data_IF_966668052787
#
_entry.id   IF_966668052787
#
_cell.length_a   1.000
_cell.length_b   1.000
_cell.length_c   1.000
_cell.angle_alpha   90.00
_cell.angle_beta   90.00
_cell.angle_gamma   90.00
#
_symmetry.space_group_name_H-M   'P 1'
#
loop_
_entity.id
_entity.type
_entity.pdbx_description
1 polymer ?
#
# COMPACT_ATOMS: atom_id res chain seq x y z
N UNK A 1 -4.77 -39.93 3.24
CA UNK A 1 -4.10 -39.03 3.86
C UNK A 1 -4.91 -38.23 4.52
N UNK A 2 -5.29 -37.28 5.79
CA UNK A 2 -6.13 -36.62 6.30
C UNK A 2 -5.39 -34.89 5.45
N UNK A 3 -6.59 -34.62 5.18
CA UNK A 3 -6.37 -33.23 4.39
C UNK A 3 -5.45 -32.39 5.58
N UNK A 4 -4.15 -31.57 5.14
CA UNK A 4 -3.77 -30.93 6.12
C UNK A 4 -4.98 -29.69 6.32
N UNK A 5 -5.46 -29.30 7.00
CA UNK A 5 -6.20 -28.10 6.94
C UNK A 5 -5.51 -26.98 6.23
N UNK A 6 -5.61 -26.17 5.85
CA UNK A 6 -5.15 -24.76 5.02
C UNK A 6 -5.50 -23.87 6.11
N UNK A 7 -4.39 -22.85 6.32
CA UNK A 7 -4.82 -21.96 7.40
C UNK A 7 -5.63 -20.73 6.05
N UNK A 8 -5.28 -20.65 4.99
CA UNK A 8 -5.28 -19.69 3.87
C UNK A 8 -6.52 -20.62 3.06
N UNK A 9 -7.97 -19.43 2.45
CA UNK A 9 -8.54 -20.25 1.52
C UNK A 9 -8.54 -18.88 0.64
N UNK A 10 -8.90 -19.71 -1.05
CA UNK A 10 -8.73 -18.01 -1.98
C UNK A 10 -10.33 -18.32 -2.44
N UNK A 11 -10.75 -17.02 -2.33
CA UNK A 11 -12.26 -17.19 -2.96
C UNK A 11 -12.03 -16.17 -4.33
N UNK A 12 -12.64 -16.92 -5.35
CA UNK A 12 -12.98 -16.50 -7.13
C UNK A 12 -14.04 -15.46 -6.64
N UNK A 13 -14.10 -14.04 -7.34
CA UNK A 13 -15.16 -12.68 -7.05
C UNK A 13 -14.91 -12.22 -8.45
N UNK A 14 -16.58 -11.92 -8.81
CA UNK A 14 -16.45 -11.01 -10.23
C UNK A 14 -15.84 -9.78 -9.78
N UNK A 15 -14.92 -8.85 -10.49
CA UNK A 15 -14.13 -7.61 -10.12
C UNK A 15 -15.20 -6.51 -10.15
N UNK A 16 -16.00 -6.77 -10.69
CA UNK A 16 -17.16 -5.00 -11.18
C UNK A 16 -18.29 -5.32 -9.87
N UNK A 17 -18.70 -6.26 -9.49
CA UNK A 17 -19.62 -6.61 -8.63
C UNK A 17 -19.11 -7.06 -7.16
N UNK A 18 -18.21 -7.32 -7.09
CA UNK A 18 -17.70 -7.99 -5.84
C UNK A 18 -17.95 -9.43 -5.45
N UNK A 19 -19.04 -9.78 -6.43
CA UNK A 19 -19.69 -11.44 -6.42
C UNK A 19 -18.57 -12.71 -5.79
N UNK A 20 -19.02 -13.22 -4.97
CA UNK A 20 -17.89 -14.37 -4.23
C UNK A 20 -18.95 -15.58 -5.50
N UNK A 21 -18.42 -16.25 -6.50
CA UNK A 21 -18.59 -17.35 -7.41
C UNK A 21 -18.50 -18.97 -6.23
N UNK A 22 -16.83 -19.28 -6.37
CA UNK A 22 -16.57 -20.09 -4.96
C UNK A 22 -15.23 -20.15 -4.71
N UNK A 23 -15.00 -21.03 -4.31
CA UNK A 23 -13.31 -21.09 -3.36
C UNK A 23 -12.48 -21.99 -4.56
N UNK A 24 -11.37 -21.58 -4.61
CA UNK A 24 -10.64 -22.08 -5.75
C UNK A 24 -9.79 -22.85 -4.58
N UNK A 25 -9.73 -23.90 -5.59
CA UNK A 25 -8.72 -25.12 -5.14
C UNK A 25 -7.19 -24.60 -5.08
N UNK A 26 -6.45 -24.82 -3.98
CA UNK A 26 -5.02 -24.47 -3.96
C UNK A 26 -4.27 -25.51 -4.33
N UNK A 27 -2.81 -25.56 -4.64
CA UNK A 27 -1.89 -26.50 -4.31
C UNK A 27 -0.85 -26.47 -3.57
N UNK A 28 -0.70 -25.25 -3.41
CA UNK A 28 0.20 -24.47 -1.68
C UNK A 28 -1.05 -23.26 -1.17
N UNK A 29 -0.36 -23.47 -0.06
CA UNK A 29 -0.34 -22.05 1.02
C UNK A 29 -0.52 -20.56 -0.62
N UNK A 30 -1.21 -19.97 -0.40
CA UNK A 30 -1.59 -18.21 -0.91
C UNK A 30 -0.03 -16.96 -0.31
N UNK A 31 0.23 -16.78 -1.02
CA UNK A 31 1.57 -15.53 -0.65
C UNK A 31 0.15 -14.35 -1.12
N UNK A 32 0.87 -13.17 0.31
CA UNK A 32 -0.28 -12.04 -0.23
C UNK A 32 0.62 -11.27 0.69
N UNK A 33 0.57 -9.54 0.18
CA UNK A 33 0.89 -8.51 1.19
C UNK A 33 -0.04 -7.53 0.91
N UNK A 34 -0.12 -6.85 1.89
CA UNK A 34 -1.53 -5.23 1.91
C UNK A 34 -0.32 -4.21 2.71
N UNK A 35 -0.19 -3.67 2.08
CA UNK A 35 0.66 -1.89 2.59
C UNK A 35 0.00 -0.64 1.92
N UNK A 36 0.26 0.29 3.23
CA UNK A 36 -0.31 1.27 3.30
C UNK A 36 -0.25 2.53 2.31
N UNK A 37 -0.82 3.10 1.67
CA UNK A 37 0.26 3.93 -0.15
C UNK A 37 0.53 3.10 -0.48
N UNK A 38 0.24 1.95 -0.87
CA UNK A 38 0.67 1.09 -1.89
C UNK A 38 -0.23 -0.04 -2.53
N UNK A 39 -0.15 -1.03 -3.50
CA UNK A 39 -0.93 -1.58 -4.19
C UNK A 39 -1.53 -3.28 -3.04
N UNK A 40 -0.46 -3.29 -2.92
CA UNK A 40 -0.16 -4.73 -2.49
C UNK A 40 0.18 -5.86 -3.34
N UNK A 41 -0.52 -7.07 -2.72
CA UNK A 41 -0.40 -8.60 -4.10
C UNK A 41 -0.97 -9.53 -3.39
N UNK A 42 -0.80 -10.45 -4.07
CA UNK A 42 -1.39 -11.90 -3.97
C UNK A 42 -0.99 -12.66 -4.78
N UNK A 43 -0.94 -14.11 -4.53
CA UNK A 43 -0.41 -15.13 -5.54
C UNK A 43 -0.55 -16.44 -5.62
N UNK A 44 -1.34 -17.14 -5.90
CA UNK A 44 -1.89 -18.51 -5.82
C UNK A 44 -1.49 -19.65 -6.49
N UNK A 45 -1.52 -20.61 -6.07
CA UNK A 45 -0.98 -21.46 -6.73
C UNK A 45 -2.18 -22.94 -7.00
N UNK A 46 -2.62 -23.10 -8.17
CA UNK A 46 -3.53 -24.49 -8.44
C UNK A 46 -3.25 -25.19 -9.02
N UNK A 47 -4.20 -26.57 -8.95
CA UNK A 47 -3.40 -27.28 -9.64
C UNK A 47 -4.20 -27.91 -10.86
N UNK A 48 -3.83 -28.02 -12.24
CA UNK A 48 -4.01 -28.62 -13.62
C UNK A 48 -4.51 -29.60 -14.18
N UNK A 49 -4.51 -30.98 -13.07
CA UNK A 49 -4.77 -32.28 -13.74
C UNK A 49 -5.66 -32.37 -13.68
N UNK A 50 -5.79 -33.20 -15.67
CA UNK A 50 -6.00 -33.54 -16.27
C UNK A 50 -7.02 -32.27 -17.13
N UNK A 51 -7.48 -32.24 -18.68
CA UNK A 51 -7.91 -31.24 -19.29
C UNK A 51 -9.01 -30.64 -18.60
N UNK A 52 -10.13 -31.40 -18.40
CA UNK A 52 -11.42 -30.90 -17.62
C UNK A 52 -11.19 -29.52 -17.06
N UNK A 53 -9.90 -30.36 -15.78
CA UNK A 53 -9.88 -29.08 -14.68
C UNK A 53 -8.91 -27.53 -15.17
N UNK A 54 -8.11 -28.61 -16.19
CA UNK A 54 -7.55 -26.88 -16.69
C UNK A 54 -8.76 -26.16 -18.07
N UNK A 55 -9.58 -26.62 -18.35
CA UNK A 55 -11.13 -26.02 -19.04
C UNK A 55 -11.73 -24.87 -17.96
N UNK A 56 -11.77 -25.65 -16.99
CA UNK A 56 -11.99 -24.76 -15.57
C UNK A 56 -11.61 -23.43 -15.02
N UNK A 57 -10.08 -24.04 -15.01
CA UNK A 57 -8.91 -22.70 -14.40
C UNK A 57 -9.68 -21.81 -15.54
N UNK A 58 -9.32 -22.29 -16.97
CA UNK A 58 -9.16 -21.24 -17.72
C UNK A 58 -10.65 -20.49 -17.61
N UNK A 59 -11.49 -20.91 -17.26
CA UNK A 59 -12.72 -19.91 -17.54
C UNK A 59 -13.05 -18.61 -16.72
N UNK A 60 -12.46 -18.91 -15.29
CA UNK A 60 -12.13 -18.10 -14.28
C UNK A 60 -10.53 -17.13 -14.37
N UNK A 61 -10.13 -17.61 -14.92
CA UNK A 61 -8.10 -17.18 -14.70
C UNK A 61 -8.13 -16.43 -16.12
N UNK A 62 -9.47 -15.10 -15.55
CA UNK A 62 -9.45 -14.02 -17.23
C UNK A 62 -9.13 -12.56 -15.98
N UNK A 63 -7.77 -12.27 -16.96
CA UNK A 63 -7.17 -10.84 -16.14
C UNK A 63 -8.63 -9.49 -15.73
N UNK A 64 -8.46 -8.94 -15.14
CA UNK A 64 -9.35 -7.97 -14.92
C UNK A 64 -11.43 -8.19 -14.64
N UNK A 65 -11.30 -9.26 -15.49
CA UNK A 65 -12.70 -9.65 -15.08
C UNK A 65 -13.22 -10.67 -13.55
N UNK A 66 -11.94 -11.40 -13.68
CA UNK A 66 -12.45 -12.07 -12.32
C UNK A 66 -11.06 -11.01 -11.05
N UNK A 67 -11.46 -11.86 -10.03
CA UNK A 67 -10.31 -11.48 -8.44
C UNK A 67 -10.76 -11.98 -8.07
N UNK A 68 -9.59 -12.74 -6.82
CA UNK A 68 -9.39 -13.31 -5.91
C UNK A 68 -8.96 -12.46 -4.67
N UNK A 69 -9.67 -13.04 -3.61
CA UNK A 69 -9.61 -12.91 -2.09
C UNK A 69 -9.26 -13.95 -1.31
N UNK A 70 -7.71 -13.36 -0.57
CA UNK A 70 -7.19 -14.66 0.10
C UNK A 70 -8.02 -14.18 1.47
N UNK A 71 -8.28 -15.14 2.08
CA UNK A 71 -8.98 -15.52 3.21
C UNK A 71 -8.11 -16.22 4.24
N UNK A 72 -8.15 -15.94 5.78
CA UNK A 72 -7.85 -16.84 6.83
C UNK A 72 -9.03 -16.48 7.88
N UNK A 73 -9.31 -17.68 8.28
CA UNK A 73 -10.31 -17.89 9.11
C UNK A 73 -11.04 -19.24 8.93
N UNK A 74 -12.34 -19.63 9.64
CA UNK A 74 -13.15 -20.33 9.19
C UNK A 74 -14.70 -19.74 9.84
N UNK A 75 -15.34 -19.35 9.25
CA UNK A 75 -16.61 -18.97 8.81
C UNK A 75 -16.53 -17.34 8.92
N UNK A 76 -17.73 -16.93 8.26
CA UNK A 76 -17.83 -15.14 7.34
C UNK A 76 -18.28 -14.71 8.76
N UNK A 77 -18.45 -14.91 9.81
CA UNK A 77 -18.27 -14.22 10.86
C UNK A 77 -16.51 -13.59 11.51
N UNK A 78 -15.78 -14.25 11.40
CA UNK A 78 -14.62 -14.21 12.42
C UNK A 78 -13.59 -14.49 10.78
N UNK A 79 -13.78 -14.20 9.69
CA UNK A 79 -12.75 -14.78 8.23
C UNK A 79 -11.84 -13.37 7.94
N UNK A 80 -11.13 -13.07 8.15
CA UNK A 80 -9.96 -12.07 7.77
C UNK A 80 -9.62 -12.13 6.56
N UNK A 81 -9.99 -11.48 5.28
CA UNK A 81 -9.97 -11.20 3.68
C UNK A 81 -8.25 -10.41 4.08
N UNK A 82 -6.98 -10.94 4.30
CA UNK A 82 -6.07 -10.29 4.22
C UNK A 82 -5.43 -9.58 2.50
N UNK A 83 -6.13 -10.14 2.03
CA UNK A 83 -5.77 -9.05 0.75
C UNK A 83 -7.23 -9.81 -0.32
N UNK A 84 -7.24 -8.89 -1.73
CA UNK A 84 -8.16 -9.05 -2.39
C UNK A 84 -7.67 -7.82 -3.65
N UNK A 85 -8.61 -8.60 -5.16
CA UNK A 85 -8.13 -7.96 -6.59
C UNK A 85 -7.97 -8.43 -7.49
N UNK A 86 -7.81 -7.86 -8.20
CA UNK A 86 -7.86 -8.34 -9.69
C UNK A 86 -6.92 -9.17 -10.08
N UNK A 87 -7.05 -10.15 -10.87
CA UNK A 87 -6.09 -11.41 -11.69
C UNK A 87 -5.48 -10.40 -12.50
N UNK A 88 -4.16 -10.31 -12.74
CA UNK A 88 -3.31 -9.51 -13.75
C UNK A 88 -2.46 -10.20 -14.61
N UNK A 89 -1.22 -10.72 -14.27
CA UNK A 89 -0.32 -12.09 -15.05
C UNK A 89 -0.67 -13.26 -14.04
N UNK A 90 -1.00 -14.08 -15.74
CA UNK A 90 -0.55 -15.78 -15.09
C UNK A 90 -0.13 -16.04 -16.23
N UNK A 91 1.05 -16.89 -15.98
CA UNK A 91 1.69 -17.91 -16.89
C UNK A 91 1.85 -19.29 -17.02
N UNK A 92 0.76 -20.36 -17.52
CA UNK A 92 0.48 -21.70 -17.47
C UNK A 92 1.81 -21.69 -18.07
N UNK A 93 2.43 -23.23 -17.19
CA UNK A 93 3.48 -23.91 -18.31
C UNK A 93 3.12 -25.32 -18.07
N UNK A 94 3.26 -25.78 -19.80
CA UNK A 94 2.72 -27.39 -20.02
C UNK A 94 3.20 -28.13 -19.62
N UNK A 95 4.66 -28.06 -19.07
CA UNK A 95 5.63 -29.36 -18.20
C UNK A 95 4.99 -28.84 -16.53
N UNK A 96 4.18 -28.16 -15.79
CA UNK A 96 3.89 -27.94 -14.75
C UNK A 96 2.75 -28.56 -14.63
N UNK A 97 2.20 -29.30 -13.26
CA UNK A 97 0.89 -29.88 -13.10
C UNK A 97 0.04 -28.78 -12.02
N UNK A 98 1.05 -27.53 -12.00
CA UNK A 98 0.31 -27.01 -11.37
C UNK A 98 -0.02 -25.53 -12.12
N UNK A 99 -0.73 -24.42 -12.27
CA UNK A 99 -0.44 -23.53 -12.69
C UNK A 99 -0.55 -22.10 -11.62
N UNK A 100 0.52 -21.15 -11.50
CA UNK A 100 0.60 -19.80 -11.02
C UNK A 100 -0.14 -18.93 -11.35
N UNK A 101 -1.61 -18.16 -10.47
CA UNK A 101 -1.68 -17.37 -10.99
C UNK A 101 -1.67 -16.44 -9.61
N UNK A 102 -1.19 -14.80 -10.40
CA UNK A 102 -1.00 -13.84 -9.29
C UNK A 102 -2.01 -12.17 -9.78
N UNK A 103 -1.97 -11.32 -8.65
CA UNK A 103 -3.19 -10.25 -8.70
C UNK A 103 -2.48 -9.13 -7.99
N UNK A 104 -2.87 -7.97 -8.13
CA UNK A 104 -2.98 -6.85 -7.36
C UNK A 104 -3.85 -6.39 -6.23
N UNK A 105 -3.93 -5.95 -5.59
CA UNK A 105 -5.19 -4.87 -4.77
C UNK A 105 -5.94 -4.31 -5.50
N UNK A 106 -7.00 -3.85 -4.68
CA UNK A 106 -7.87 -2.83 -5.40
C UNK A 106 -7.22 -1.57 -6.24
N UNK A 107 -6.37 -1.28 -5.30
CA UNK A 107 -5.53 0.36 -6.13
C UNK A 107 -5.08 0.19 -7.51
N UNK A 108 -4.39 -1.05 -7.84
CA UNK A 108 -4.34 -1.41 -9.63
C UNK A 108 -5.48 -0.97 -10.14
N UNK A 109 -6.64 -1.22 -9.91
CA UNK A 109 -7.94 -0.81 -10.95
C UNK A 109 -7.64 1.24 -10.67
N UNK A 110 -7.57 1.95 -10.17
CA UNK A 110 -7.51 3.14 -9.99
C UNK A 110 -6.26 3.67 -10.67
N UNK A 111 -5.30 2.28 -11.22
CA UNK A 111 -4.20 2.64 -12.13
C UNK A 111 -4.42 2.97 -13.55
N UNK A 112 -5.54 2.25 -13.53
CA UNK A 112 -6.09 1.86 -15.08
C UNK A 112 -7.16 2.86 -15.27
N UNK A 113 -7.11 3.99 -14.58
CA UNK A 113 -8.53 5.02 -14.74
C UNK A 113 -8.05 6.17 -15.11
N UNK A 114 -8.37 6.67 -15.86
CA UNK A 114 -8.39 8.52 -15.88
C UNK A 114 -9.19 9.31 -15.20
N UNK A 115 -8.81 10.04 -14.55
CA UNK A 115 -9.26 10.60 -13.93
C UNK A 115 -9.74 11.99 -14.19
N UNK A 116 -10.91 12.57 -14.77
CA UNK A 116 -11.92 13.28 -14.83
C UNK A 116 -12.96 13.57 -13.75
N UNK A 117 -13.64 14.82 -13.86
CA UNK A 117 -14.93 14.96 -13.51
C UNK A 117 -15.89 13.91 -13.73
N UNK A 118 -16.15 13.37 -12.75
CA UNK A 118 -17.74 12.28 -12.77
C UNK A 118 -18.60 12.60 -13.93
N UNK A 119 -19.26 13.48 -14.17
CA UNK A 119 -20.70 14.05 -14.93
C UNK A 119 -20.02 14.38 -16.37
N UNK A 120 -18.39 15.02 -16.75
CA UNK A 120 -18.29 14.88 -18.32
C UNK A 120 -18.75 13.91 -18.85
N UNK A 121 -18.93 13.81 -19.81
CA UNK A 121 -19.38 13.34 -20.89
C UNK A 121 -18.74 13.27 -22.06
N UNK A 122 -17.91 11.93 -22.73
CA UNK A 122 -17.27 11.99 -23.97
C UNK A 122 -18.07 12.35 -25.53
N UNK A 123 -19.98 11.94 -24.99
CA UNK A 123 -20.35 12.32 -26.53
C UNK A 123 -20.73 13.54 -26.39
N UNK A 124 -20.99 14.50 -25.85
CA UNK A 124 -21.14 15.77 -25.41
C UNK A 124 -20.12 17.00 -25.18
N UNK A 125 -18.93 16.56 -24.91
CA UNK A 125 -17.63 17.44 -24.77
C UNK A 125 -16.55 16.72 -24.68
N UNK A 126 -15.54 17.56 -24.93
CA UNK A 126 -13.87 16.90 -25.34
C UNK A 126 -13.04 16.76 -23.52
N UNK A 127 -12.23 16.29 -23.87
CA UNK A 127 -11.43 16.00 -22.39
C UNK A 127 -10.85 17.40 -22.09
N UNK A 128 -10.90 17.77 -23.09
CA UNK A 128 -9.90 19.35 -23.08
C UNK A 128 -10.98 20.30 -22.96
N UNK A 129 -12.12 20.22 -22.59
CA UNK A 129 -13.32 21.04 -22.06
C UNK A 129 -13.14 21.58 -20.38
N UNK A 130 -13.23 22.60 -19.78
CA UNK A 130 -13.68 22.82 -18.93
C UNK A 130 -14.39 21.57 -17.63
N UNK A 131 -15.41 21.22 -18.68
CA UNK A 131 -16.52 20.47 -18.27
C UNK A 131 -15.90 18.79 -17.37
N UNK A 132 -14.35 18.92 -17.98
CA UNK A 132 -13.83 17.79 -17.69
C UNK A 132 -12.45 17.86 -16.38
N UNK A 133 -12.68 19.05 -16.21
CA UNK A 133 -11.69 19.80 -15.37
C UNK A 133 -12.27 18.49 -13.79
N UNK A 134 -11.37 18.44 -12.88
CA UNK A 134 -11.71 18.33 -11.53
C UNK A 134 -10.98 19.44 -10.76
N UNK A 135 -11.78 19.91 -10.28
CA UNK A 135 -11.00 20.82 -9.23
C UNK A 135 -11.84 20.53 -7.52
N UNK A 136 -10.81 20.00 -6.31
CA UNK A 136 -11.35 19.94 -5.37
C UNK A 136 -10.71 21.08 -4.44
N UNK A 137 -11.45 21.97 -3.10
CA UNK A 137 -11.44 22.72 -2.06
C UNK A 137 -11.53 21.51 -1.09
N UNK A 138 -10.42 20.97 -0.33
CA UNK A 138 -10.82 20.57 0.96
C UNK A 138 -10.21 20.08 1.30
N UNK A 139 -10.00 19.00 2.96
CA UNK A 139 -9.08 18.86 3.58
C UNK A 139 -8.29 17.77 2.62
N UNK A 140 -6.79 17.11 2.89
CA UNK A 140 -6.02 16.24 1.81
C UNK A 140 -7.23 14.73 2.17
N UNK A 141 -7.56 14.09 3.19
CA UNK A 141 -8.36 13.35 3.47
C UNK A 141 -9.64 13.25 2.40
N UNK A 142 -10.45 14.48 2.93
CA UNK A 142 -11.28 14.24 1.70
C UNK A 142 -11.35 14.62 -0.02
N UNK A 143 -10.20 15.07 -0.35
CA UNK A 143 -9.33 15.11 -1.60
C UNK A 143 -9.50 13.69 -1.59
N UNK A 144 -8.25 12.95 -1.17
CA UNK A 144 -8.41 11.63 -0.97
C UNK A 144 -9.75 10.66 -1.62
N UNK A 145 -10.45 10.48 -0.99
CA UNK A 145 -11.77 9.96 -1.04
C UNK A 145 -12.61 10.44 -2.12
N UNK A 146 -12.77 12.10 -2.61
CA UNK A 146 -13.09 12.50 -3.77
C UNK A 146 -12.61 11.75 -5.12
N UNK A 147 -10.98 12.17 -5.19
CA UNK A 147 -10.55 11.34 -5.99
C UNK A 147 -11.23 9.92 -6.20
N UNK A 148 -11.36 8.69 -5.46
CA UNK A 148 -11.69 7.93 -5.67
C UNK A 148 -13.00 8.04 -6.34
N UNK A 149 -14.31 8.69 -5.29
CA UNK A 149 -15.48 8.75 -6.05
C UNK A 149 -15.50 8.95 -7.28
N UNK A 150 -14.77 10.05 -7.89
CA UNK A 150 -14.90 10.56 -9.50
C UNK A 150 -14.42 9.55 -10.42
N UNK A 151 -13.52 8.65 -9.81
CA UNK A 151 -13.12 7.35 -10.31
C UNK A 151 -14.06 6.29 -10.74
N UNK A 152 -14.91 6.28 -9.68
CA UNK A 152 -15.65 4.53 -9.18
C UNK A 152 -17.12 5.17 -9.46
N UNK A 153 -17.55 6.37 -10.00
CA UNK A 153 -18.77 6.70 -9.79
C UNK A 153 -19.10 7.72 -11.43
N UNK A 154 -18.45 7.77 -12.50
CA UNK A 154 -18.29 8.10 -13.56
C UNK A 154 -20.00 8.15 -14.31
N UNK A 155 -21.01 8.93 -14.37
CA UNK A 155 -21.92 9.24 -14.83
C UNK A 155 -22.90 8.67 -16.21
N UNK A 156 -21.31 8.87 -17.31
CA UNK A 156 -21.92 8.15 -18.17
C UNK A 156 -21.05 6.85 -18.77
N UNK A 157 -20.53 6.37 -17.96
CA UNK A 157 -20.37 5.07 -18.56
C UNK A 157 -21.01 3.97 -17.56
N UNK A 158 -21.83 3.00 -17.98
CA UNK A 158 -22.06 1.90 -17.53
C UNK A 158 -20.88 0.82 -16.93
N UNK A 159 -20.93 0.13 -15.83
CA UNK A 159 -19.96 -0.68 -15.10
C UNK A 159 -18.76 0.33 -14.50
N UNK A 160 -18.86 1.59 -14.46
CA UNK A 160 -17.84 2.86 -13.48
C UNK A 160 -18.09 2.02 -11.64
N UNK A 161 -18.95 1.91 -11.46
CA UNK A 161 -19.00 1.43 -10.02
C UNK A 161 -18.00 0.14 -9.53
N UNK A 162 -17.33 0.62 -8.39
CA UNK A 162 -16.56 -0.58 -8.21
C UNK A 162 -17.14 -1.00 -6.73
N UNK A 163 -16.69 -2.45 -6.15
CA UNK A 163 -17.13 -2.72 -4.68
C UNK A 163 -16.62 -2.55 -3.74
N UNK A 164 -16.22 -0.43 -3.77
CA UNK A 164 -15.79 0.15 -2.72
C UNK A 164 -16.84 0.70 -2.18
N UNK A 165 -16.45 0.99 -0.83
CA UNK A 165 -17.15 1.90 0.14
C UNK A 165 -16.42 3.03 0.97
N UNK A 166 -16.88 3.93 0.24
CA UNK A 166 -15.53 5.58 0.47
C UNK A 166 -16.30 5.97 2.02
N UNK A 167 -15.03 6.62 2.72
CA UNK A 167 -15.18 7.10 4.07
C UNK A 167 -16.14 7.92 4.44
N UNK A 168 -16.59 8.15 5.52
CA UNK A 168 -17.55 9.72 5.74
C UNK A 168 -16.71 10.88 5.71
N UNK A 169 -16.95 11.87 4.88
CA UNK A 169 -16.60 12.96 4.40
C UNK A 169 -15.90 13.45 6.24
N UNK A 170 -14.54 13.83 6.64
CA UNK A 170 -14.20 14.60 7.54
C UNK A 170 -14.34 15.96 7.44
N UNK A 171 -13.90 17.15 8.73
CA UNK A 171 -13.80 18.28 8.23
C UNK A 171 -13.32 18.76 7.11
N UNK A 172 -13.95 19.94 7.02
CA UNK A 172 -13.22 20.59 5.55
C UNK A 172 -12.11 21.11 5.92
N UNK A 173 -11.38 21.28 4.95
CA UNK A 173 -9.78 22.06 4.77
C UNK A 173 -10.01 23.19 3.80
N UNK A 174 -8.49 23.49 3.38
CA UNK A 174 -8.20 24.52 2.59
C UNK A 174 -6.97 24.66 1.53
N UNK A 175 -6.79 22.74 1.42
CA UNK A 175 -5.63 22.58 0.60
C UNK A 175 -6.65 22.40 -0.90
N UNK A 176 -6.16 23.13 -2.15
CA UNK A 176 -6.54 22.80 -3.44
C UNK A 176 -5.87 21.65 -4.52
N UNK A 177 -6.62 21.04 -5.19
CA UNK A 177 -5.84 20.25 -5.95
C UNK A 177 -6.69 20.27 -7.52
N UNK A 178 -5.97 20.50 -8.32
CA UNK A 178 -6.57 20.69 -9.89
C UNK A 178 -6.42 19.40 -10.67
N UNK A 179 -7.20 18.94 -11.01
CA UNK A 179 -6.58 17.51 -12.71
C UNK A 179 -7.71 17.98 -13.53
N UNK A 180 -6.69 18.72 -14.56
CA UNK A 180 -7.25 19.01 -15.68
C UNK A 180 -7.92 17.62 -16.74
N UNK A 181 -8.51 17.84 -17.21
CA UNK A 181 -8.97 16.13 -17.71
C UNK A 181 -8.07 16.57 -19.00
N UNK A 182 -7.45 17.06 -20.15
CA UNK A 182 -6.46 16.88 -21.03
C UNK A 182 -5.31 15.98 -20.71
N UNK A 183 -4.50 16.59 -18.88
CA UNK A 183 -3.79 15.47 -19.01
C UNK A 183 -4.02 13.99 -18.67
N UNK A 184 -5.56 13.53 -18.70
CA UNK A 184 -5.38 12.37 -18.75
C UNK A 184 -4.56 11.60 -17.69
N UNK A 185 -4.33 12.11 -16.36
CA UNK A 185 -3.77 11.43 -15.44
C UNK A 185 -4.48 10.45 -15.17
N UNK A 186 -3.48 9.16 -14.51
CA UNK A 186 -4.03 8.12 -13.62
C UNK A 186 -4.91 8.36 -12.24
N UNK A 187 -6.15 7.57 -11.99
CA UNK A 187 -6.50 7.95 -10.69
C UNK A 187 -5.68 7.79 -9.57
N UNK A 188 -5.09 6.43 -9.76
CA UNK A 188 -4.40 6.21 -8.95
C UNK A 188 -2.89 6.85 -8.62
N UNK A 189 -2.33 7.05 -9.49
CA UNK A 189 -1.20 7.79 -9.40
C UNK A 189 -1.62 9.05 -8.60
N UNK A 190 -2.55 9.74 -9.14
CA UNK A 190 -2.73 10.98 -8.20
C UNK A 190 -3.02 10.98 -7.07
N UNK A 191 -3.50 9.70 -6.84
CA UNK A 191 -3.88 9.42 -5.14
C UNK A 191 -2.62 9.26 -4.38
N UNK A 192 -1.26 8.34 -5.49
CA UNK A 192 -0.51 8.36 -4.40
C UNK A 192 0.51 9.67 -4.70
N UNK A 193 0.43 10.31 -5.43
CA UNK A 193 1.00 11.79 -5.21
C UNK A 193 0.78 12.28 -3.88
N UNK A 194 -0.97 12.54 -3.92
CA UNK A 194 -1.13 12.97 -2.96
C UNK A 194 -0.92 12.60 -0.99
N UNK A 195 -0.65 11.09 -1.33
CA UNK A 195 0.22 10.64 0.09
C UNK A 195 1.13 10.84 0.34
N UNK A 196 2.41 11.53 -0.88
CA UNK A 196 3.74 11.85 -0.49
C UNK A 196 3.95 13.01 -0.50
N UNK A 197 2.49 14.23 0.10
CA UNK A 197 2.89 15.57 -0.13
C UNK A 197 3.02 15.66 1.52
N UNK A 198 3.69 17.03 2.16
CA UNK A 198 3.78 17.09 3.67
C UNK A 198 2.47 17.07 4.10
N UNK A 199 2.15 16.63 5.06
CA UNK A 199 1.04 15.80 5.42
C UNK A 199 0.37 15.03 4.90
N UNK A 200 0.06 14.46 3.83
CA UNK A 200 -0.03 13.60 3.21
C UNK A 200 -0.73 12.18 3.93
N UNK A 201 -2.40 11.70 3.59
CA UNK A 201 -2.76 11.32 4.00
C UNK A 201 -2.45 9.99 3.38
N UNK A 202 -2.36 9.01 4.68
CA UNK A 202 -2.53 7.51 4.43
C UNK A 202 -3.90 7.35 3.99
N UNK A 203 -3.58 5.97 2.58
CA UNK A 203 -5.18 5.70 2.24
C UNK A 203 -4.44 3.95 2.69
N UNK A 204 -5.53 3.20 2.87
CA UNK A 204 -5.30 1.96 2.16
C UNK A 204 -6.99 1.52 1.95
N UNK A 205 -6.79 0.37 0.75
CA UNK A 205 -8.22 -0.28 0.63
C UNK A 205 -8.21 -1.53 1.41
N UNK A 206 -8.94 -1.54 2.53
CA UNK A 206 -9.02 -2.85 3.62
C UNK A 206 -10.31 -3.88 2.66
N UNK A 207 -9.93 -4.85 2.04
CA UNK A 207 -11.33 -6.25 1.66
C UNK A 207 -11.92 -6.48 2.91
N UNK A 208 -12.69 -6.95 2.61
CA UNK A 208 -13.62 -7.70 3.36
C UNK A 208 -14.81 -8.37 3.16
N UNK A 209 -15.09 -9.40 3.86
CA UNK A 209 -16.24 -10.02 3.17
C UNK A 209 -17.61 -10.20 4.06
N UNK A 210 -18.70 -9.78 3.16
CA UNK A 210 -19.69 -9.34 3.55
C UNK A 210 -20.80 -10.45 2.74
N UNK A 211 -22.20 -10.80 3.55
CA UNK A 211 -23.36 -11.14 2.56
C UNK A 211 -24.83 -10.14 2.53
N UNK A 212 -25.48 -10.10 1.23
CA UNK A 212 -26.18 -9.45 0.89
C UNK A 212 -26.86 -10.07 0.03
N UNK A 213 -28.40 -9.81 1.10
CA UNK A 213 -29.48 -10.95 0.07
C UNK A 213 -29.00 -12.71 0.14
N UNK A 214 -28.65 -13.22 1.08
CA UNK A 214 -27.93 -14.59 1.39
C UNK A 214 -26.83 -15.04 0.19
N UNK A 215 -26.48 -13.79 -0.76
CA UNK A 215 -25.43 -14.19 -1.51
C UNK A 215 -23.83 -13.29 -0.23
N UNK A 216 -22.61 -14.34 -0.89
CA UNK A 216 -21.22 -13.57 -0.74
C UNK A 216 -20.57 -12.64 -1.63
N UNK A 217 -19.98 -11.20 -0.83
CA UNK A 217 -19.48 -10.65 -1.52
C UNK A 217 -17.75 -9.91 -0.88
N UNK A 218 -17.19 -9.78 -1.48
CA UNK A 218 -15.92 -9.23 -1.26
C UNK A 218 -16.37 -7.67 -2.01
N UNK A 219 -15.80 -6.87 -0.53
CA UNK A 219 -15.80 -5.31 -0.83
C UNK A 219 -14.87 -4.54 -0.73
N UNK A 220 -14.27 -3.82 -0.55
CA UNK A 220 -13.41 -3.03 -0.20
C UNK A 220 -14.15 -1.46 0.52
N UNK A 221 -13.14 -1.12 1.66
CA UNK A 221 -13.42 -0.06 2.72
C UNK A 221 -12.66 0.46 2.18
N UNK A 222 -12.28 1.91 1.80
CA UNK A 222 -11.48 3.05 1.75
C UNK A 222 -10.86 3.48 2.65
N UNK A 223 -10.03 3.15 3.86
CA UNK A 223 -9.94 4.06 5.21
C UNK A 223 -8.93 5.42 4.53
N UNK A 224 -9.14 6.41 5.28
CA UNK A 224 -8.05 7.54 5.14
C UNK A 224 -7.90 8.09 6.77
N UNK A 225 -6.17 8.23 6.62
CA UNK A 225 -5.82 8.99 7.91
C UNK A 225 -5.87 10.77 7.46
N UNK A 226 -5.72 11.13 8.96
CA UNK A 226 -5.42 12.31 8.64
C UNK A 226 -4.00 13.07 9.72
N UNK A 227 -3.28 13.25 9.40
CA UNK A 227 -2.45 12.29 7.82
C UNK A 227 -2.70 10.47 8.23
N UNK A 228 -2.41 10.46 9.89
CA UNK A 228 -2.25 8.39 9.68
C UNK A 228 -3.32 7.79 10.13
N UNK A 229 -3.31 6.61 9.50
CA UNK A 229 -4.31 5.58 10.20
C UNK A 229 -3.75 5.47 11.27
N UNK A 230 -4.97 5.66 12.29
CA UNK A 230 -4.54 5.31 13.87
C UNK A 230 -5.84 4.19 14.28
N UNK A 231 -4.68 3.22 14.94
CA UNK A 231 -6.20 2.08 15.70
C UNK A 231 -6.91 2.67 17.04
N UNK A 232 -7.85 2.28 17.27
CA UNK A 232 -8.48 2.93 18.12
C UNK A 232 -8.56 2.11 19.08
N UNK A 233 -8.32 2.72 20.38
CA UNK A 233 -7.97 2.29 21.69
C UNK A 233 -6.66 2.54 22.35
N UNK A 234 -5.76 1.64 22.68
CA UNK A 234 -4.55 1.54 23.51
C UNK A 234 -3.60 0.45 22.16
N UNK A 235 -1.92 1.30 22.33
CA UNK A 235 -1.39 0.44 21.19
C UNK A 235 -1.14 -0.64 21.24
N UNK A 236 -1.35 -1.39 20.07
CA UNK A 236 -1.18 -3.48 20.01
C UNK A 236 -0.02 -3.45 20.74
N UNK A 237 0.62 -4.66 21.04
CA UNK A 237 1.51 -4.38 21.97
C UNK A 237 2.13 -6.62 21.43
N UNK A 238 3.38 -6.56 21.02
CA UNK A 238 3.81 -7.75 20.44
C UNK A 238 5.28 -8.05 21.77
N UNK A 239 4.76 -8.95 22.47
CA UNK A 239 5.90 -9.67 23.15
C UNK A 239 7.14 -10.87 22.57
N UNK A 240 8.52 -10.31 22.60
CA UNK A 240 9.51 -11.36 22.10
C UNK A 240 9.59 -12.68 22.88
N UNK A 241 9.35 -13.85 21.98
CA UNK A 241 9.34 -14.93 22.17
C UNK A 241 7.62 -15.65 22.53
N UNK A 242 6.49 -14.28 22.71
CA UNK A 242 5.41 -15.15 22.77
C UNK A 242 4.49 -15.11 21.32
N UNK A 243 3.77 -13.52 21.48
CA UNK A 243 3.87 -13.56 19.88
C UNK A 243 4.13 -13.05 19.32
N UNK A 244 5.70 -12.62 19.54
CA UNK A 244 6.35 -11.58 18.60
C UNK A 244 7.71 -13.25 18.22
N UNK A 245 7.94 -13.53 17.16
CA UNK A 245 8.57 -14.96 17.02
C UNK A 245 10.01 -14.41 16.71
N UNK A 246 9.92 -13.69 15.54
CA UNK A 246 11.17 -12.91 15.57
C UNK A 246 11.09 -10.97 15.39
N UNK A 247 12.51 -10.98 15.36
CA UNK A 247 13.02 -9.38 15.08
C UNK A 247 14.23 -9.47 14.07
N UNK A 248 14.16 -9.07 12.63
CA UNK A 248 14.93 -8.69 11.91
C UNK A 248 15.21 -6.82 11.46
N UNK A 249 16.48 -6.88 11.59
CA UNK A 249 16.81 -5.19 11.61
C UNK A 249 17.97 -5.43 10.57
N UNK A 250 17.97 -4.25 9.88
CA UNK A 250 18.40 -4.13 8.35
C UNK A 250 19.20 -2.75 8.88
N UNK A 251 20.22 -2.60 9.31
CA UNK A 251 20.88 -1.51 8.85
C UNK A 251 21.41 -0.79 7.40
N UNK A 252 21.02 0.10 6.47
CA UNK A 252 22.27 0.27 5.08
C UNK A 252 22.48 1.96 5.48
N UNK A 253 24.31 1.75 5.63
CA UNK A 253 24.41 3.13 4.86
C UNK A 253 24.88 3.40 3.80
N UNK A 254 24.76 2.79 2.64
CA UNK A 254 25.25 2.94 1.81
C UNK A 254 24.78 4.19 1.09
N UNK A 255 23.63 4.99 1.54
CA UNK A 255 23.14 6.10 0.83
C UNK A 255 23.67 7.26 2.07
N UNK A 256 24.00 6.86 3.12
CA UNK A 256 24.34 7.83 4.28
C UNK A 256 25.59 8.71 3.88
N UNK A 257 24.70 10.41 3.88
CA UNK A 257 25.79 11.48 3.67
C UNK A 257 25.14 12.41 4.91
N UNK A 258 26.45 13.24 5.24
CA UNK A 258 26.01 14.49 6.11
C UNK A 258 26.61 16.07 5.87
N UNK A 259 27.11 15.65 4.35
CA UNK A 259 27.28 17.14 3.53
C UNK A 259 26.12 16.66 1.92
N UNK A 260 25.15 17.71 1.95
CA UNK A 260 24.20 17.83 0.57
C UNK A 260 25.00 19.18 -0.25
N UNK A 261 24.79 18.52 -1.63
CA UNK A 261 24.99 19.23 -2.63
C UNK A 261 23.36 19.38 -3.47
N UNK A 262 22.77 20.07 -3.83
CA UNK A 262 22.04 20.37 -4.80
C UNK A 262 21.88 21.09 -5.83
N UNK A 263 22.11 20.70 -6.79
CA UNK A 263 21.89 21.26 -8.11
C UNK A 263 20.88 22.06 -8.37
N UNK A 264 21.08 23.49 -8.68
CA UNK A 264 20.23 24.35 -9.42
C UNK A 264 20.13 24.89 -10.70
N UNK A 265 19.40 26.06 -11.01
CA UNK A 265 19.31 26.42 -12.03
C UNK A 265 21.03 26.82 -12.79
N UNK A 266 21.44 26.65 -14.19
CA UNK A 266 22.84 27.65 -14.73
C UNK A 266 23.70 26.22 -15.20
N UNK A 267 24.58 26.52 -15.41
CA UNK A 267 26.05 26.07 -16.31
C UNK A 267 27.23 26.19 -15.73
N UNK A 268 28.12 25.39 -15.70
CA UNK A 268 29.42 25.44 -15.62
C UNK A 268 29.57 26.28 -14.34
N UNK A 269 30.31 27.43 -14.65
CA UNK A 269 30.67 28.34 -13.34
C UNK A 269 29.88 29.32 -12.71
N UNK A 270 28.89 29.27 -13.61
CA UNK A 270 27.21 29.89 -13.64
C UNK A 270 26.16 29.37 -12.94
N UNK A 271 26.69 27.59 -12.45
CA UNK A 271 26.10 27.05 -11.87
C UNK A 271 25.75 27.07 -10.56
N UNK A 272 24.37 27.55 -10.30
CA UNK A 272 23.58 27.81 -8.57
C UNK A 272 23.93 26.36 -7.95
N UNK A 273 23.99 26.51 -7.04
CA UNK A 273 23.86 24.90 -6.07
C UNK A 273 23.41 25.43 -4.63
N UNK A 274 22.70 24.71 -4.17
CA UNK A 274 22.34 24.56 -2.45
C UNK A 274 23.72 23.81 -1.76
N UNK A 275 23.85 24.29 -0.27
CA UNK A 275 24.86 23.49 0.41
C UNK A 275 24.30 23.59 1.48
N UNK A 276 24.30 22.51 2.60
CA UNK A 276 24.08 21.93 4.43
C UNK A 276 25.17 20.50 4.65
N UNK A 277 26.05 20.85 5.62
CA UNK A 277 26.77 19.25 6.84
C UNK A 277 26.15 19.86 7.89
N UNK A 278 25.89 18.47 8.20
CA UNK A 278 26.12 18.05 9.61
C UNK A 278 27.39 17.82 10.12
N UNK A 279 28.00 18.93 10.87
CA UNK A 279 29.93 19.12 11.40
C UNK A 279 29.75 18.00 12.82
N UNK A 280 28.38 17.72 13.27
CA UNK A 280 28.50 16.83 14.77
C UNK A 280 28.50 15.45 14.22
N UNK A 281 28.42 14.71 13.22
CA UNK A 281 28.42 13.07 12.81
C UNK A 281 30.39 13.88 12.22
N UNK A 282 30.97 14.56 11.54
CA UNK A 282 32.22 14.17 11.47
C UNK A 282 33.19 14.71 12.92
N UNK A 283 32.83 15.59 13.91
CA UNK A 283 33.23 15.64 14.93
C UNK A 283 32.73 14.08 16.07
N UNK A 284 31.66 13.29 15.75
CA UNK A 284 31.61 12.69 16.35
C UNK A 284 32.28 10.78 15.78
N UNK A 285 33.14 11.22 14.58
CA UNK A 285 34.19 10.49 13.90
C UNK A 285 33.79 9.87 12.89
N UNK A 286 32.65 10.26 12.28
CA UNK A 286 32.22 9.91 11.09
C UNK A 286 33.28 10.21 9.86
N UNK A 287 33.07 9.78 8.79
CA UNK A 287 33.86 10.55 7.06
C UNK A 287 32.78 11.63 7.00
N UNK A 288 33.72 12.08 6.01
CA UNK A 288 32.90 13.27 5.33
C UNK A 288 32.13 12.37 4.41
N UNK A 289 30.78 12.46 4.25
CA UNK A 289 30.04 11.83 3.34
C UNK A 289 29.26 12.38 2.25
N UNK A 290 29.59 13.08 1.02
CA UNK A 290 28.94 13.68 0.26
C UNK A 290 27.67 13.27 -0.29
N UNK A 291 27.08 13.57 -0.72
CA UNK A 291 25.45 13.26 -1.70
C UNK A 291 25.26 14.77 -2.68
N UNK A 292 24.91 14.47 -4.01
CA UNK A 292 24.49 15.23 -4.79
C UNK A 292 22.95 14.94 -5.51
N UNK A 293 22.08 15.86 -4.96
CA UNK A 293 21.06 16.14 -5.46
C UNK A 293 20.86 16.92 -6.82
N UNK A 294 20.76 16.31 -7.65
CA UNK A 294 20.29 16.66 -9.18
C UNK A 294 19.08 17.04 -9.64
N UNK A 295 17.76 16.44 -8.94
CA UNK A 295 16.68 16.78 -9.35
C UNK A 295 15.79 18.05 -9.32
N UNK A 296 16.81 19.23 -8.92
CA UNK A 296 16.42 20.59 -9.17
C UNK A 296 16.64 21.39 -9.75
N UNK A 297 17.57 21.17 -10.83
CA UNK A 297 18.11 21.59 -11.94
C UNK A 297 17.25 23.24 -12.07
N UNK A 298 16.30 23.13 -12.25
CA UNK A 298 15.39 24.20 -12.96
C UNK A 298 15.27 25.42 -11.77
N UNK A 299 15.58 24.99 -10.41
CA UNK A 299 15.73 26.57 -8.92
C UNK A 299 16.28 26.91 -9.44
N UNK A 300 15.79 28.99 -9.17
CA UNK A 300 16.80 29.54 -9.40
C UNK A 300 17.11 30.62 -7.90
N UNK A 301 16.59 30.28 -7.10
CA UNK A 301 16.04 30.71 -5.43
C UNK A 301 17.16 30.27 -4.70
N UNK A 302 18.22 30.81 -4.40
CA UNK A 302 19.16 30.30 -3.28
C UNK A 302 18.50 29.57 -2.08
N UNK A 303 17.98 30.35 -1.35
CA UNK A 303 17.13 29.58 -0.20
C UNK A 303 16.56 28.77 -0.24
N UNK A 304 15.98 28.33 -1.48
CA UNK A 304 15.19 27.24 -1.78
C UNK A 304 16.47 25.52 -2.02
N UNK A 305 17.53 26.17 -3.21
CA UNK A 305 18.50 24.84 -2.81
C UNK A 305 19.02 24.44 -1.34
N UNK A 306 19.44 25.61 -1.24
CA UNK A 306 19.84 25.54 0.79
C UNK A 306 18.85 24.72 1.74
N UNK A 307 17.58 25.13 1.48
CA UNK A 307 16.13 24.44 2.06
C UNK A 307 16.17 23.11 1.92
N UNK A 308 16.43 22.30 0.69
CA UNK A 308 16.87 21.13 0.24
C UNK A 308 17.88 20.48 0.92
N UNK A 309 18.98 21.28 0.59
CA UNK A 309 20.21 20.05 0.84
C UNK A 309 19.90 20.55 2.47
N UNK A 310 19.56 21.55 3.12
CA UNK A 310 19.13 21.33 4.64
C UNK A 310 18.69 19.84 4.91
N UNK A 311 17.33 19.70 3.91
CA UNK A 311 16.26 18.47 4.13
C UNK A 311 17.13 17.27 4.10
N UNK A 312 18.00 17.02 2.78
CA UNK A 312 18.50 15.94 2.39
C UNK A 312 19.78 15.62 3.47
N UNK A 313 20.38 16.65 4.00
CA UNK A 313 21.57 16.38 5.05
C UNK A 313 20.53 15.91 6.89
N UNK A 314 19.52 16.53 6.83
CA UNK A 314 18.40 15.69 8.04
C UNK A 314 17.91 14.41 7.90
N UNK A 315 17.48 13.89 5.74
CA UNK A 315 17.64 12.64 5.75
C UNK A 315 18.39 11.35 6.09
N UNK A 316 19.42 11.56 5.17
CA UNK A 316 20.68 10.76 4.89
C UNK A 316 21.67 10.88 6.21
N UNK A 317 21.86 12.11 7.25
CA UNK A 317 22.96 11.36 8.31
C UNK A 317 22.57 10.39 9.33
N UNK A 318 20.91 9.88 8.93
CA UNK A 318 21.30 8.88 9.83
C UNK A 318 21.39 7.71 9.04
N UNK A 319 21.90 6.30 9.56
CA UNK A 319 21.34 4.67 8.93
C UNK A 319 20.08 4.90 9.34
N UNK A 320 19.39 4.16 8.13
CA UNK A 320 17.86 3.96 8.54
C UNK A 320 18.14 2.38 9.12
N UNK A 321 17.38 2.29 9.94
CA UNK A 321 16.90 0.60 10.20
C UNK A 321 15.90 0.28 9.99
N UNK A 322 15.97 -0.75 9.05
CA UNK A 322 14.62 -1.41 8.77
C UNK A 322 14.39 -2.59 9.54
N UNK A 323 13.14 -2.41 10.12
CA UNK A 323 12.52 -3.39 11.04
C UNK A 323 11.83 -3.93 10.48
N UNK A 324 11.97 -5.65 10.65
CA UNK A 324 10.95 -6.26 10.14
C UNK A 324 10.56 -7.61 11.38
N UNK A 325 9.02 -7.50 11.75
CA UNK A 325 8.34 -8.25 13.22
C UNK A 325 7.75 -9.81 12.20
N UNK A 326 8.12 -11.16 12.93
CA UNK A 326 8.06 -11.92 12.66
C UNK A 326 6.80 -12.45 13.96
N UNK A 327 5.27 -12.20 13.45
CA UNK A 327 4.24 -12.66 14.76
C UNK A 327 3.70 -14.00 13.97
N UNK A 328 2.93 -14.36 15.64
CA UNK A 328 1.34 -15.31 14.85
C UNK A 328 0.88 -14.62 14.76
N UNK A 329 -0.16 -15.25 13.87
CA UNK A 329 -1.08 -14.78 13.36
C UNK A 329 -2.25 -15.05 14.31
N UNK A 330 -2.57 -16.35 14.70
CA UNK A 330 -3.73 -16.22 15.49
C UNK A 330 -3.37 -15.50 17.08
N UNK A 331 -2.18 -15.74 17.81
CA UNK A 331 -2.51 -15.16 19.10
C UNK A 331 -2.53 -13.45 19.19
N UNK A 332 -3.02 -13.15 20.05
CA UNK A 332 -3.40 -11.46 20.54
C UNK A 332 -2.13 -11.08 20.52
N UNK A 333 -2.49 -9.55 19.88
CA UNK A 333 -3.58 -9.05 18.54
C UNK A 333 -3.25 -9.42 17.39
N UNK A 334 -4.41 -10.37 17.39
CA UNK A 334 -5.16 -11.47 16.26
C UNK A 334 -4.78 -10.67 14.38
N UNK A 335 -4.36 -11.47 13.70
CA UNK A 335 -4.32 -10.94 12.02
C UNK A 335 -6.04 -11.09 12.08
N UNK A 336 -5.92 -9.39 11.43
CA UNK A 336 -7.63 -8.94 10.94
C UNK A 336 -8.27 -8.18 12.23
N UNK A 337 -7.37 -7.71 13.39
CA UNK A 337 -7.56 -7.00 14.41
C UNK A 337 -7.13 -5.67 14.32
N UNK A 338 -5.82 -6.01 13.52
CA UNK A 338 -4.92 -4.53 13.25
C UNK A 338 -4.52 -4.54 11.56
N UNK A 339 -4.34 -3.38 11.23
CA UNK A 339 -4.26 -2.86 9.98
C UNK A 339 -2.74 -2.38 9.27
N UNK A 340 -2.46 -2.46 8.35
CA UNK A 340 -1.17 -1.31 8.10
C UNK A 340 -1.06 0.10 8.29
N UNK A 341 -0.76 0.90 8.74
CA UNK A 341 -0.76 2.02 9.36
C UNK A 341 -0.80 2.33 10.60
N UNK A 342 -1.04 1.34 11.43
CA UNK A 342 -1.85 1.21 13.14
C UNK A 342 0.07 1.55 13.32
N UNK A 343 -0.23 1.53 15.03
CA UNK A 343 0.93 2.00 15.33
C UNK A 343 0.97 0.29 16.89
N UNK A 344 1.89 0.13 16.91
CA UNK A 344 2.30 -0.93 17.80
C UNK A 344 3.36 -1.16 18.81
N UNK A 345 3.73 -1.13 19.81
CA UNK A 345 4.95 -1.82 20.57
C UNK A 345 5.58 -2.95 20.45
N UNK A 346 6.55 -3.07 20.30
CA UNK A 346 7.56 -4.33 20.45
C UNK A 346 8.39 -4.27 21.70
N UNK A 347 7.99 -4.92 22.13
CA UNK A 347 8.28 -5.40 23.84
C UNK A 347 9.83 -6.71 23.69
N UNK A 348 11.13 -6.31 23.73
CA UNK A 348 11.82 -7.10 23.89
C UNK A 348 12.89 -7.35 24.81
N UNK A 349 12.90 -8.20 25.49
CA UNK A 349 13.59 -9.03 26.96
C UNK A 349 14.76 -10.00 25.77
N UNK A 350 15.99 -9.90 26.68
CA UNK A 350 16.94 -10.93 26.28
C UNK A 350 16.97 -10.94 24.88
N UNK A 351 17.42 -9.92 23.99
CA UNK A 351 17.68 -9.83 22.46
C UNK A 351 19.01 -9.90 22.81
N UNK A 352 19.86 -10.12 21.83
CA UNK A 352 21.06 -10.27 21.44
C UNK A 352 21.59 -9.04 20.79
N UNK A 353 21.48 -8.17 20.36
CA UNK A 353 21.12 -7.01 19.88
C UNK A 353 20.66 -5.64 20.29
N UNK A 354 19.67 -6.04 20.92
CA UNK A 354 18.52 -5.14 21.29
C UNK A 354 18.70 -4.77 22.81
N UNK A 355 18.41 -3.95 23.06
CA UNK A 355 18.36 -3.53 25.08
C UNK A 355 16.88 -3.91 25.31
N UNK A 356 16.65 -4.10 26.65
CA UNK A 356 15.55 -4.62 27.14
C UNK A 356 14.66 -3.10 27.45
N UNK A 357 13.78 -3.35 26.77
CA UNK A 357 12.63 -1.85 26.60
C UNK A 357 11.36 -2.18 25.57
N UNK A 358 10.61 -1.21 25.03
CA UNK A 358 9.65 -1.06 24.17
C UNK A 358 9.82 -0.44 23.09
N UNK A 359 9.66 -0.98 22.50
CA UNK A 359 10.22 -0.38 20.95
C UNK A 359 8.63 0.27 20.00
N UNK A 360 8.36 1.29 19.94
CA UNK A 360 7.38 2.06 19.70
C UNK A 360 7.59 2.23 17.91
N UNK A 361 6.79 1.30 16.69
CA UNK A 361 6.77 1.36 15.62
C UNK A 361 5.42 1.57 14.97
N UNK A 362 5.47 1.75 13.50
CA UNK A 362 4.29 1.93 13.11
C UNK A 362 4.68 0.67 11.90
N UNK A 363 3.42 0.20 11.60
CA UNK A 363 3.77 -1.26 10.94
C UNK A 363 2.95 -0.34 9.61
N UNK A 364 3.94 -0.85 8.37
CA UNK A 364 3.44 -0.31 7.26
C UNK A 364 3.22 -1.39 6.17
N UNK A 365 2.99 -2.84 6.57
CA UNK A 365 2.65 -3.55 5.65
C UNK A 365 2.79 -4.77 6.75
N UNK A 366 1.78 -5.61 6.09
CA UNK A 366 1.62 -6.58 6.39
C UNK A 366 1.60 -8.17 5.13
N UNK A 367 2.16 -8.86 5.62
CA UNK A 367 2.41 -10.26 4.45
C UNK A 367 2.44 -11.08 5.52
N UNK A 368 2.21 -13.20 4.37
CA UNK A 368 2.45 -13.64 5.00
C UNK A 368 3.79 -14.47 5.22
N UNK A 369 4.13 -15.04 6.59
CA UNK A 369 4.92 -15.36 6.97
C UNK A 369 5.56 -16.48 6.39
N UNK A 370 6.84 -16.97 6.68
CA UNK A 370 7.61 -17.98 6.17
C UNK A 370 6.45 -19.41 6.88
N UNK A 371 5.66 -19.79 7.61
CA UNK A 371 5.01 -20.24 7.67
C UNK A 371 3.34 -20.40 7.76
N UNK A 372 2.73 -20.92 7.72
CA UNK A 372 0.93 -20.70 7.43
C UNK A 372 0.71 -20.04 8.97
N UNK A 373 1.49 -20.01 10.20
CA UNK A 373 0.90 -19.58 11.43
C UNK A 373 1.76 -18.20 11.70
N UNK A 374 2.02 -17.81 10.31
CA UNK A 374 3.33 -16.53 11.06
C UNK A 374 2.79 -15.58 10.08
N UNK A 375 2.68 -14.31 10.25
CA UNK A 375 2.76 -13.42 9.65
C UNK A 375 3.94 -12.13 9.91
N UNK A 376 4.01 -10.79 8.56
CA UNK A 376 5.23 -10.40 8.69
C UNK A 376 4.98 -8.92 8.57
N UNK A 377 5.17 -8.52 9.70
CA UNK A 377 5.43 -7.19 9.89
C UNK A 377 6.49 -5.87 8.91
N UNK A 378 5.84 -5.03 8.31
CA UNK A 378 7.10 -4.51 7.73
C UNK A 378 6.98 -3.25 8.49
N UNK A 379 8.03 -2.31 9.35
CA UNK A 379 8.11 -1.56 10.29
C UNK A 379 8.45 -0.37 9.73
N UNK A 380 8.05 0.89 10.24
CA UNK A 380 8.64 2.55 10.71
C UNK A 380 8.75 2.77 11.67
N UNK A 381 9.94 3.40 11.75
CA UNK A 381 10.34 4.29 13.38
C UNK A 381 9.25 5.47 13.63
N UNK A 382 8.74 5.45 14.86
CA UNK A 382 8.30 6.42 14.88
C UNK A 382 9.15 8.06 14.82
N UNK A 383 8.84 8.90 14.42
CA UNK A 383 9.99 9.99 14.88
C UNK A 383 9.65 10.71 16.29
N UNK A 384 10.23 10.99 16.73
CA UNK A 384 10.30 11.43 18.35
C UNK A 384 9.84 10.59 19.53
N UNK A 385 10.42 9.05 19.42
CA UNK A 385 10.17 8.14 20.25
C UNK A 385 11.71 7.59 20.80
#
# INVERSE_FOLDING_TARGET
MAATERAYTALAYTTVTGRVLFEVDLAAEPEWSSRINDVGGWKITVPLHGQARAAKVREWCVPWRFSIAIVRGQGVASDTVCQAGPIVPYAPDDDSPVHTVSGKGFWEILNRRVLHHRNWNPATARITDASADLTINDSLPNIARNIVDHATTMTYRAGSALPVDLPTPTETGTSTRAYPGYDMAMAGQRLQELTQVSEGPDVLFQPYLTVIGGLRYIRHRMLVGNPYLVQPGVPLLFDYRSNLVKLTIAGDGSDQANTAFVKGTGNEAGQLYGYATDPSLVTAGWPLLDMVDSGHTSASEQPTLDGWAAADVALYSSQPEQWQATVLADAEPRLGSYLPGHFADYSVKNHHWLKNGKYSYRILGVSNGPERDKVLHQLQAVRGS
#
